data_IF_649982426642
#
_entry.id   IF_649982426642
#
_cell.length_a   1.000
_cell.length_b   1.000
_cell.length_c   1.000
_cell.angle_alpha   90.00
_cell.angle_beta   90.00
_cell.angle_gamma   90.00
#
_symmetry.space_group_name_H-M   'P 1'
#
loop_
_entity.id
_entity.type
_entity.pdbx_description
1 polymer ?
#
# COMPACT_ATOMS: atom_id res chain seq x y z
N UNK A 1 16.43 -13.13 5.28
CA UNK A 1 17.59 -13.10 5.50
C UNK A 1 17.91 -11.44 5.03
N UNK A 2 19.13 -11.05 5.83
CA UNK A 2 19.57 -9.60 5.22
C UNK A 2 18.81 -8.84 5.89
N UNK A 3 19.00 -7.40 5.47
CA UNK A 3 18.08 -5.66 6.20
C UNK A 3 16.90 -5.61 5.19
N UNK A 4 15.80 -5.36 5.58
CA UNK A 4 14.92 -4.71 4.38
C UNK A 4 15.34 -3.37 4.35
N UNK A 5 15.31 -3.79 2.63
CA UNK A 5 16.00 -2.19 1.86
C UNK A 5 14.58 -1.15 1.74
N UNK A 6 14.93 -0.25 0.91
CA UNK A 6 13.72 0.97 0.64
C UNK A 6 12.69 0.18 -0.04
N UNK A 7 13.08 -0.53 -1.35
CA UNK A 7 11.69 -1.13 -1.92
C UNK A 7 12.24 -2.96 -2.19
N UNK A 8 13.04 -2.99 -1.18
CA UNK A 8 13.08 -4.85 -1.32
C UNK A 8 13.27 -6.14 -0.09
N UNK A 9 13.11 -6.69 0.06
CA UNK A 9 12.77 -7.77 0.55
C UNK A 9 13.77 -8.47 0.58
N UNK A 10 14.44 -9.51 1.02
CA UNK A 10 15.03 -11.07 0.89
C UNK A 10 14.38 -12.19 1.70
N UNK A 11 13.75 -13.12 1.31
CA UNK A 11 13.33 -14.30 1.76
C UNK A 11 14.54 -15.28 1.67
N UNK A 12 14.13 -16.46 3.02
CA UNK A 12 14.86 -17.43 2.02
C UNK A 12 13.71 -18.59 1.82
N UNK A 13 14.13 -19.10 0.36
CA UNK A 13 13.27 -20.13 0.08
C UNK A 13 13.58 -21.31 -0.14
N UNK A 14 15.33 -21.82 0.51
CA UNK A 14 15.82 -23.12 0.32
C UNK A 14 14.92 -24.07 1.01
N UNK A 15 14.91 -25.18 0.16
CA UNK A 15 13.72 -26.40 0.22
C UNK A 15 12.40 -25.91 -0.32
N UNK A 16 12.13 -24.91 -1.18
CA UNK A 16 11.15 -24.71 -1.73
C UNK A 16 11.20 -24.48 -3.08
N UNK A 17 10.06 -25.31 -3.86
CA UNK A 17 9.89 -24.81 -5.13
C UNK A 17 9.52 -23.59 -6.29
N UNK A 18 9.92 -22.50 -6.03
CA UNK A 18 9.68 -21.36 -6.37
C UNK A 18 10.15 -20.94 -7.71
N UNK A 19 9.03 -19.95 -8.33
CA UNK A 19 9.70 -19.13 -9.67
C UNK A 19 9.39 -18.12 -9.64
N UNK A 20 10.10 -16.95 -10.72
CA UNK A 20 10.01 -15.80 -10.68
C UNK A 20 8.65 -15.59 -11.11
N UNK A 21 7.74 -14.58 -10.51
CA UNK A 21 6.29 -14.46 -10.90
C UNK A 21 5.33 -14.89 -9.72
N UNK A 22 5.64 -15.43 -8.59
CA UNK A 22 5.06 -16.30 -8.04
C UNK A 22 4.64 -15.50 -6.70
N UNK A 23 2.95 -15.68 -6.34
CA UNK A 23 2.48 -14.69 -5.17
C UNK A 23 3.21 -15.39 -3.97
N UNK A 24 3.35 -14.07 -3.50
CA UNK A 24 3.82 -14.38 -1.51
C UNK A 24 2.65 -13.15 -1.45
N UNK A 25 2.67 -13.37 0.25
CA UNK A 25 1.32 -12.84 0.66
C UNK A 25 2.30 -12.49 2.00
N UNK A 26 2.55 -10.73 2.16
CA UNK A 26 2.89 -9.90 3.28
C UNK A 26 2.47 -9.98 4.60
N UNK A 27 0.85 -9.75 4.17
CA UNK A 27 -0.20 -9.67 5.06
C UNK A 27 -1.62 -10.26 4.59
N UNK A 28 -2.16 -10.88 5.57
CA UNK A 28 -2.99 -11.72 5.21
C UNK A 28 -2.84 -13.45 5.27
N UNK A 29 -4.06 -14.19 3.62
CA UNK A 29 -3.91 -15.66 3.99
C UNK A 29 -3.59 -16.06 2.65
N UNK A 30 -2.98 -16.93 2.57
CA UNK A 30 -2.53 -17.50 0.75
C UNK A 30 -3.73 -18.60 0.79
N UNK A 31 -4.23 -18.65 -0.29
CA UNK A 31 -4.78 -20.01 -0.37
C UNK A 31 -6.05 -20.40 0.37
N UNK A 32 -6.24 -21.10 0.05
CA UNK A 32 -6.86 -21.94 1.39
C UNK A 32 -6.45 -22.96 2.36
N UNK A 33 -4.88 -22.30 2.61
CA UNK A 33 -4.18 -22.66 3.70
C UNK A 33 -4.50 -22.03 5.33
N UNK A 34 -4.17 -22.65 6.32
CA UNK A 34 -4.28 -21.96 7.45
C UNK A 34 -3.04 -21.43 7.32
N UNK A 35 -2.31 -20.90 6.66
CA UNK A 35 -0.57 -19.93 6.36
C UNK A 35 -1.54 -18.70 6.60
N UNK A 36 -1.30 -18.03 7.42
CA UNK A 36 -1.62 -16.63 7.65
C UNK A 36 -0.97 -15.29 8.39
N UNK A 37 -0.75 -14.42 7.72
CA UNK A 37 0.27 -13.76 8.70
C UNK A 37 -0.44 -12.46 9.03
N UNK A 38 -0.96 -12.49 10.13
CA UNK A 38 -2.11 -11.06 10.95
C UNK A 38 -1.44 -10.19 11.43
N UNK A 39 -1.85 -8.94 11.25
CA UNK A 39 -1.71 -8.13 11.69
C UNK A 39 -1.15 -7.75 13.08
N UNK A 40 -2.03 -7.93 14.13
CA UNK A 40 -1.60 -8.16 15.20
C UNK A 40 -0.59 -8.80 15.70
N UNK A 41 -0.32 -10.04 15.10
CA UNK A 41 0.75 -11.03 15.64
C UNK A 41 2.40 -10.15 14.99
N UNK A 42 1.99 -9.22 13.41
CA UNK A 42 3.14 -8.66 13.39
C UNK A 42 3.53 -7.32 14.20
N UNK A 43 2.01 -6.84 14.90
CA UNK A 43 2.02 -5.43 15.73
C UNK A 43 2.94 -6.14 16.91
N UNK A 44 2.33 -6.95 17.57
CA UNK A 44 3.21 -7.65 18.43
C UNK A 44 4.64 -7.70 18.56
N UNK A 45 4.97 -8.05 17.65
CA UNK A 45 6.68 -8.69 17.03
C UNK A 45 7.80 -6.98 17.28
N UNK A 46 7.02 -5.83 16.76
CA UNK A 46 7.34 -4.85 16.78
C UNK A 46 7.45 -4.38 17.74
N UNK A 47 6.12 -4.32 18.78
CA UNK A 47 5.69 -3.34 19.85
C UNK A 47 5.46 -2.66 19.39
N UNK A 48 4.14 -2.12 18.59
CA UNK A 48 3.32 -1.44 18.04
C UNK A 48 1.70 -2.20 18.21
N UNK A 49 0.79 -1.18 17.63
CA UNK A 49 -0.69 -1.40 17.40
C UNK A 49 -0.88 -1.55 15.98
N UNK A 50 -1.72 -2.60 15.75
CA UNK A 50 -1.91 -2.90 14.48
C UNK A 50 -2.62 -1.52 13.37
N UNK A 51 -3.19 -1.07 13.83
CA UNK A 51 -3.36 0.26 13.29
C UNK A 51 -2.06 1.36 12.32
N UNK A 52 -0.80 1.13 13.26
CA UNK A 52 0.23 2.03 12.80
C UNK A 52 0.96 1.18 11.13
N UNK A 53 0.83 -0.40 11.56
CA UNK A 53 0.89 -1.30 10.41
C UNK A 53 -0.22 -1.01 8.83
N UNK A 54 -1.14 -0.97 9.42
CA UNK A 54 -2.12 -0.89 7.65
C UNK A 54 -2.01 0.63 7.35
N UNK A 55 -1.88 1.81 8.76
CA UNK A 55 -1.90 3.19 8.09
C UNK A 55 -0.67 3.25 7.35
N UNK A 56 0.74 2.87 7.56
CA UNK A 56 2.07 2.98 6.97
C UNK A 56 1.73 2.23 5.58
N UNK A 57 1.25 1.73 5.27
CA UNK A 57 0.83 1.04 4.00
C UNK A 57 0.94 2.34 2.65
N UNK A 58 1.69 2.80 2.10
CA UNK A 58 2.27 4.07 1.34
C UNK A 58 1.50 3.49 0.36
N UNK A 59 1.59 5.10 -0.62
CA UNK A 59 0.93 5.26 -1.79
C UNK A 59 1.71 4.46 -2.88
N UNK A 60 2.36 3.89 -2.66
CA UNK A 60 3.10 3.08 -3.83
C UNK A 60 2.78 2.26 -4.77
N UNK A 61 2.02 1.83 -3.39
CA UNK A 61 1.14 0.45 -3.63
C UNK A 61 0.02 0.42 -4.57
N UNK A 62 -0.11 0.06 -5.42
CA UNK A 62 -1.17 -0.76 -6.04
C UNK A 62 -2.48 -1.01 -5.69
N UNK A 63 -3.52 -0.57 -5.24
CA UNK A 63 -4.84 -0.81 -4.64
C UNK A 63 -6.06 -1.06 -5.34
N UNK A 64 -6.23 -2.51 -5.38
CA UNK A 64 -7.12 -3.20 -6.21
C UNK A 64 -8.25 -3.41 -5.06
N UNK A 65 -9.86 -3.00 -5.67
CA UNK A 65 -10.51 -3.18 -4.84
C UNK A 65 -11.54 -4.50 -5.48
N UNK A 66 -11.79 -5.52 -4.85
CA UNK A 66 -12.47 -6.68 -5.39
C UNK A 66 -14.02 -6.64 -4.75
N UNK A 67 -14.78 -5.31 -4.89
CA UNK A 67 -15.76 -5.35 -4.48
C UNK A 67 -16.82 -6.04 -5.88
N UNK A 68 -17.67 -6.70 -5.22
CA UNK A 68 -18.90 -7.15 -5.85
C UNK A 68 -18.93 -5.72 -6.11
N UNK A 69 -19.43 -4.97 -7.08
CA UNK A 69 -20.04 -3.75 -7.08
C UNK A 69 -21.59 -4.28 -7.43
N UNK A 70 -22.75 -4.09 -6.55
CA UNK A 70 -23.64 -3.66 -6.36
C UNK A 70 -23.77 -2.75 -7.09
N UNK A 71 -24.48 -2.26 -8.22
CA UNK A 71 -24.43 -1.56 -9.40
C UNK A 71 -25.06 0.39 -8.52
N UNK A 72 -24.27 0.97 -8.35
CA UNK A 72 -24.07 2.47 -8.16
C UNK A 72 -23.33 3.07 -8.76
N UNK A 73 -23.14 3.69 -9.54
CA UNK A 73 -22.05 4.56 -10.56
C UNK A 73 -22.47 5.81 -9.88
N UNK A 74 -20.76 6.19 -9.27
CA UNK A 74 -21.04 8.04 -9.16
C UNK A 74 -19.37 8.17 -8.47
N UNK A 75 -18.68 8.27 -9.02
CA UNK A 75 -17.63 8.90 -8.70
C UNK A 75 -16.44 8.44 -7.87
N UNK A 76 -15.47 7.78 -8.38
CA UNK A 76 -14.14 7.76 -7.69
C UNK A 76 -13.40 8.70 -8.51
N UNK A 77 -13.23 10.12 -7.71
CA UNK A 77 -12.69 10.84 -8.72
C UNK A 77 -10.83 10.64 -8.37
N UNK A 78 -9.82 10.55 -9.09
CA UNK A 78 -8.92 10.73 -8.75
C UNK A 78 -8.27 11.93 -7.99
N UNK A 79 -7.54 11.65 -7.01
CA UNK A 79 -7.20 12.64 -5.89
C UNK A 79 -6.36 14.09 -6.90
N UNK A 80 -6.42 14.72 -6.10
CA UNK A 80 -5.99 16.35 -6.59
C UNK A 80 -4.24 16.66 -7.36
N UNK A 81 -4.35 16.43 -8.79
CA UNK A 81 -3.38 17.13 -9.02
C UNK A 81 -3.08 18.17 -8.70
N UNK A 82 -1.52 18.50 -8.16
CA UNK A 82 -1.00 19.55 -7.35
C UNK A 82 -0.95 20.38 -8.41
N UNK A 83 -1.67 21.48 -9.15
CA UNK A 83 -1.39 22.58 -9.60
C UNK A 83 -0.56 23.40 -9.56
N UNK A 84 0.73 23.88 -10.07
CA UNK A 84 1.44 24.76 -9.98
C UNK A 84 0.84 26.37 -9.71
N UNK A 85 0.80 26.68 -8.81
CA UNK A 85 0.49 28.58 -8.69
C UNK A 85 1.40 29.32 -9.64
N UNK A 86 0.49 29.92 -10.55
CA UNK A 86 1.17 30.94 -11.20
C UNK A 86 0.94 31.89 -10.58
N UNK A 87 1.87 33.12 -10.21
CA UNK A 87 1.20 33.98 -9.02
C UNK A 87 1.46 34.77 -10.12
N UNK A 88 0.49 36.01 -10.54
CA UNK A 88 0.67 37.09 -11.07
C UNK A 88 -0.44 38.24 -10.52
N UNK A 89 0.00 38.76 -9.64
CA UNK A 89 -0.79 39.90 -8.98
C UNK A 89 -1.16 41.06 -9.48
N UNK A 90 -1.74 41.63 -9.59
CA UNK A 90 -2.33 43.00 -10.29
C UNK A 90 -1.49 44.00 -9.74
N UNK A 91 -1.07 44.58 -10.82
CA UNK A 91 -0.82 46.33 -10.28
C UNK A 91 -1.66 47.24 -10.24
N UNK A 92 -1.66 47.80 -9.17
CA UNK A 92 -2.38 49.05 -8.57
C UNK A 92 -1.80 50.24 -9.11
N UNK A 93 -2.93 50.61 -10.06
CA UNK A 93 -2.72 52.03 -10.70
C UNK A 93 -4.50 52.44 -10.08
N UNK A 94 -4.79 53.52 -9.49
CA UNK A 94 -4.00 54.30 -9.37
C UNK A 94 -5.01 56.14 -10.34
N UNK A 95 -6.07 56.20 -10.01
CA UNK A 95 -6.31 57.16 -10.03
C UNK A 95 -7.97 57.78 -9.21
#
# INVERSE_FOLDING_TARGET
VGAVSMDMLAADVTGLEVEPGDEVVLLGRQGDAQARIDVREMAAAIGTIPWEIVCRIGTRIEREYSGARQEGAADVMPGPARGRASSTAPEAEGA
#
